data_IF_202785552590
#
_entry.id   IF_202785552590
#
_cell.length_a   1.000
_cell.length_b   1.000
_cell.length_c   1.000
_cell.angle_alpha   90.00
_cell.angle_beta   90.00
_cell.angle_gamma   90.00
#
_symmetry.space_group_name_H-M   'P 1'
#
loop_
_entity.id
_entity.type
_entity.pdbx_description
1 polymer ?
#
# COMPACT_ATOMS: atom_id res chain seq x y z
N UNK A 1 -133.83 49.71 -18.55
CA UNK A 1 -132.95 50.10 -20.34
C UNK A 1 -131.02 49.32 -20.26
N UNK A 2 -130.76 48.29 -20.53
CA UNK A 2 -130.67 48.00 -21.97
C UNK A 2 -129.32 48.56 -22.59
N UNK A 3 -128.40 47.47 -23.28
CA UNK A 3 -127.86 48.06 -24.25
C UNK A 3 -126.22 48.39 -23.79
N UNK A 4 -125.07 47.57 -23.40
CA UNK A 4 -124.74 46.76 -24.44
C UNK A 4 -123.74 47.51 -25.77
N UNK A 5 -122.43 47.25 -25.76
CA UNK A 5 -121.51 47.59 -26.72
C UNK A 5 -120.11 48.71 -26.26
N UNK A 6 -118.88 48.77 -26.14
CA UNK A 6 -118.32 47.37 -26.92
C UNK A 6 -116.75 47.60 -26.50
N UNK A 7 -116.22 46.71 -26.91
CA UNK A 7 -114.33 46.76 -26.33
C UNK A 7 -113.68 47.22 -27.13
N UNK A 8 -112.51 47.77 -27.14
CA UNK A 8 -111.32 48.01 -27.34
C UNK A 8 -110.68 49.85 -27.37
N UNK A 9 -110.11 49.63 -26.57
CA UNK A 9 -108.88 51.00 -25.95
C UNK A 9 -108.66 50.78 -24.28
N UNK A 10 -108.15 50.29 -23.85
CA UNK A 10 -106.85 50.05 -22.70
C UNK A 10 -105.84 49.17 -22.17
N UNK A 11 -105.30 48.24 -23.57
CA UNK A 11 -104.57 47.39 -23.02
C UNK A 11 -103.00 47.82 -23.66
N UNK A 12 -102.83 49.03 -23.57
CA UNK A 12 -101.28 49.44 -24.12
C UNK A 12 -100.56 49.75 -22.70
N UNK A 13 -99.32 49.41 -22.92
CA UNK A 13 -98.69 49.31 -21.25
C UNK A 13 -98.73 48.13 -20.30
N UNK A 14 -98.84 46.49 -20.46
CA UNK A 14 -97.47 45.74 -19.55
C UNK A 14 -96.99 44.53 -20.31
N UNK A 15 -96.23 44.66 -21.04
CA UNK A 15 -95.67 43.53 -22.26
C UNK A 15 -94.27 43.70 -22.03
N UNK A 16 -93.40 44.13 -21.63
CA UNK A 16 -91.99 44.95 -21.72
C UNK A 16 -90.85 44.50 -20.75
N UNK A 17 -91.87 43.24 -19.51
CA UNK A 17 -90.95 43.07 -18.39
C UNK A 17 -90.41 41.61 -18.71
N UNK A 18 -91.14 40.68 -18.90
CA UNK A 18 -91.14 39.09 -19.07
C UNK A 18 -89.78 38.52 -19.97
N UNK A 19 -89.47 39.00 -20.86
CA UNK A 19 -89.20 38.76 -22.19
C UNK A 19 -87.05 39.02 -22.02
N UNK A 20 -87.06 40.19 -21.17
CA UNK A 20 -85.57 40.40 -21.46
C UNK A 20 -84.76 39.87 -19.90
N UNK A 21 -85.95 39.22 -18.84
CA UNK A 21 -85.30 38.04 -17.72
C UNK A 21 -85.17 36.74 -18.33
N UNK A 22 -85.86 36.50 -19.35
CA UNK A 22 -86.05 35.49 -19.83
C UNK A 22 -84.89 35.12 -20.86
N UNK A 23 -84.43 36.38 -21.73
CA UNK A 23 -83.14 36.55 -22.71
C UNK A 23 -82.20 36.28 -21.96
N UNK A 24 -81.62 36.88 -21.07
CA UNK A 24 -80.61 37.19 -19.93
C UNK A 24 -80.30 36.06 -19.41
N UNK A 25 -81.34 35.14 -18.65
CA UNK A 25 -81.43 34.13 -17.68
C UNK A 25 -81.03 32.87 -19.03
N UNK A 26 -81.63 32.84 -20.11
CA UNK A 26 -80.89 31.85 -21.10
C UNK A 26 -79.63 32.18 -21.66
N UNK A 27 -79.55 33.76 -22.18
CA UNK A 27 -77.85 33.70 -22.91
C UNK A 27 -76.73 33.45 -21.29
N UNK A 28 -77.00 34.33 -19.80
CA UNK A 28 -76.39 33.70 -19.01
C UNK A 28 -75.92 31.75 -18.86
N UNK A 29 -77.64 30.86 -19.05
CA UNK A 29 -77.12 29.76 -19.01
C UNK A 29 -76.05 29.16 -20.67
N UNK A 30 -76.41 29.79 -21.45
CA UNK A 30 -76.03 29.31 -22.78
C UNK A 30 -74.20 29.57 -22.60
N UNK A 31 -73.91 30.75 -21.95
CA UNK A 31 -72.49 31.08 -21.78
C UNK A 31 -72.11 30.03 -20.86
N UNK A 32 -72.49 29.78 -19.74
CA UNK A 32 -71.68 29.35 -19.04
C UNK A 32 -72.18 27.67 -19.35
N UNK A 33 -73.10 27.40 -20.45
CA UNK A 33 -72.66 25.78 -20.97
C UNK A 33 -71.77 26.02 -21.57
N UNK A 34 -71.61 27.06 -22.88
CA UNK A 34 -70.04 27.25 -24.10
C UNK A 34 -68.79 27.13 -23.13
N UNK A 35 -68.92 27.89 -22.00
CA UNK A 35 -67.51 27.83 -21.36
C UNK A 35 -67.33 26.02 -20.60
N UNK A 36 -68.11 25.70 -19.97
CA UNK A 36 -68.05 24.38 -19.86
C UNK A 36 -67.74 23.45 -20.95
N UNK A 37 -68.10 23.46 -22.09
CA UNK A 37 -67.59 22.75 -23.37
C UNK A 37 -66.26 23.51 -23.90
N UNK A 38 -65.75 24.54 -23.48
CA UNK A 38 -64.61 24.81 -23.73
C UNK A 38 -63.65 24.73 -22.70
N UNK A 39 -63.45 23.86 -21.74
CA UNK A 39 -62.88 23.47 -20.73
C UNK A 39 -62.12 21.91 -20.77
N UNK A 40 -63.45 21.18 -21.75
CA UNK A 40 -63.26 19.92 -22.01
C UNK A 40 -62.04 19.36 -23.06
N UNK A 41 -61.35 20.41 -23.48
CA UNK A 41 -60.69 20.02 -24.95
C UNK A 41 -59.21 20.32 -24.74
N UNK A 42 -58.96 20.08 -23.33
CA UNK A 42 -56.86 20.18 -23.38
C UNK A 42 -56.62 18.57 -23.22
N UNK A 43 -57.47 17.51 -23.97
CA UNK A 43 -56.30 16.65 -23.49
C UNK A 43 -56.31 15.88 -24.99
N UNK A 44 -56.61 16.52 -25.69
CA UNK A 44 -56.74 15.91 -26.92
C UNK A 44 -54.98 15.77 -27.49
N UNK A 45 -54.57 17.01 -27.54
CA UNK A 45 -53.59 17.99 -27.65
C UNK A 45 -52.51 17.58 -26.48
N UNK A 46 -51.92 16.60 -26.68
CA UNK A 46 -50.79 16.31 -25.64
C UNK A 46 -49.81 16.06 -26.40
N UNK A 47 -49.13 16.82 -27.04
CA UNK A 47 -48.17 16.02 -27.94
C UNK A 47 -46.73 14.87 -27.07
N UNK A 48 -46.77 14.84 -25.52
CA UNK A 48 -46.16 14.70 -24.94
C UNK A 48 -46.24 12.36 -24.83
N UNK A 49 -47.01 12.17 -25.55
CA UNK A 49 -47.45 11.10 -25.61
C UNK A 49 -46.68 10.77 -26.98
N UNK A 50 -46.12 11.07 -27.51
CA UNK A 50 -45.24 10.28 -28.68
C UNK A 50 -44.05 11.07 -28.18
N UNK A 51 -43.52 11.25 -27.25
CA UNK A 51 -42.15 11.75 -27.07
C UNK A 51 -41.30 10.72 -26.51
N UNK A 52 -41.50 9.50 -26.59
CA UNK A 52 -40.38 8.56 -26.72
C UNK A 52 -39.61 8.85 -26.89
N UNK A 53 -38.32 8.86 -25.81
CA UNK A 53 -36.91 8.71 -26.46
C UNK A 53 -36.78 8.62 -27.57
N UNK A 54 -36.33 9.06 -28.90
CA UNK A 54 -35.84 8.83 -30.47
C UNK A 54 -35.00 7.71 -30.27
N UNK A 55 -35.63 6.57 -30.48
CA UNK A 55 -34.57 5.27 -30.38
C UNK A 55 -33.64 5.00 -31.99
N UNK A 56 -33.75 6.31 -33.34
CA UNK A 56 -32.94 6.14 -33.85
C UNK A 56 -32.39 7.64 -34.02
N UNK A 57 -32.42 8.52 -32.80
CA UNK A 57 -31.50 9.15 -32.31
C UNK A 57 -30.10 8.95 -32.11
N UNK A 58 -28.97 9.10 -33.49
CA UNK A 58 -27.67 8.78 -33.32
C UNK A 58 -26.66 10.16 -32.61
N UNK A 59 -26.46 9.51 -31.32
CA UNK A 59 -25.87 11.45 -30.28
C UNK A 59 -24.35 10.50 -30.94
N UNK A 60 -23.35 11.72 -31.60
CA UNK A 60 -22.52 11.59 -31.83
C UNK A 60 -21.53 11.25 -30.99
N UNK A 61 -20.94 10.22 -30.62
CA UNK A 61 -20.00 9.72 -29.75
C UNK A 61 -18.56 10.38 -29.83
N UNK A 62 -18.02 10.89 -28.86
CA UNK A 62 -16.46 11.09 -28.95
C UNK A 62 -15.97 10.59 -29.93
N UNK A 63 -15.00 11.17 -30.74
CA UNK A 63 -14.16 9.35 -31.32
C UNK A 63 -13.12 8.94 -30.09
N UNK A 64 -13.32 7.28 -30.29
CA UNK A 64 -12.72 7.24 -29.69
C UNK A 64 -10.79 7.21 -30.09
N UNK A 65 -10.54 7.84 -29.05
CA UNK A 65 -8.86 8.46 -28.88
C UNK A 65 -8.73 6.44 -28.89
N UNK A 66 -8.08 6.04 -30.73
CA UNK A 66 -7.49 5.28 -30.54
C UNK A 66 -5.89 5.55 -29.86
N UNK A 67 -5.60 4.77 -29.02
CA UNK A 67 -4.40 4.70 -27.94
C UNK A 67 -2.97 4.70 -29.25
N UNK A 68 -2.11 5.14 -28.80
CA UNK A 68 -0.97 5.27 -30.25
C UNK A 68 -0.50 3.64 -30.06
N UNK A 69 -0.78 2.98 -31.60
CA UNK A 69 -0.32 1.99 -32.32
C UNK A 69 0.94 2.17 -32.06
N UNK A 70 1.75 1.69 -30.59
CA UNK A 70 3.08 1.25 -30.49
C UNK A 70 3.27 0.03 -31.60
N UNK A 71 3.85 0.53 -32.70
CA UNK A 71 4.46 -0.32 -33.98
C UNK A 71 5.46 -1.08 -33.13
N UNK A 72 5.32 -1.92 -32.48
CA UNK A 72 6.08 -2.75 -31.73
C UNK A 72 6.19 -3.78 -32.71
N UNK A 73 7.40 -3.62 -33.26
CA UNK A 73 8.05 -4.72 -34.14
C UNK A 73 7.65 -5.88 -34.21
N UNK A 74 6.88 -6.64 -34.73
CA UNK A 74 6.02 -8.32 -34.51
C UNK A 74 7.43 -8.77 -33.89
N UNK A 75 7.40 -9.35 -32.68
CA UNK A 75 8.48 -10.23 -32.05
C UNK A 75 9.06 -11.54 -32.94
N UNK A 76 10.28 -11.39 -33.24
CA UNK A 76 10.81 -12.11 -34.47
C UNK A 76 10.07 -13.39 -33.61
N UNK A 77 9.70 -14.86 -34.54
CA UNK A 77 9.05 -15.69 -35.19
C UNK A 77 10.42 -16.71 -34.00
N UNK A 78 10.23 -17.42 -32.62
CA UNK A 78 10.90 -18.17 -31.92
C UNK A 78 12.12 -17.32 -30.91
N UNK A 79 12.19 -15.96 -31.31
CA UNK A 79 12.92 -15.02 -30.18
C UNK A 79 12.28 -15.23 -28.99
N UNK A 80 13.31 -15.28 -27.99
CA UNK A 80 12.72 -15.53 -26.45
C UNK A 80 12.00 -14.29 -25.86
N UNK A 81 10.90 -14.42 -25.42
CA UNK A 81 10.03 -13.02 -24.76
C UNK A 81 10.99 -12.30 -24.06
N UNK A 82 11.09 -11.18 -23.63
CA UNK A 82 11.52 -10.18 -22.87
C UNK A 82 11.10 -10.27 -21.25
N UNK A 83 9.77 -10.34 -21.21
CA UNK A 83 9.29 -10.48 -19.99
C UNK A 83 9.18 -11.97 -19.56
N UNK A 84 9.75 -13.17 -20.29
CA UNK A 84 9.60 -14.17 -19.84
C UNK A 84 11.08 -14.65 -18.85
N UNK A 85 11.54 -14.87 -17.83
CA UNK A 85 12.54 -15.77 -17.25
C UNK A 85 12.27 -17.38 -17.73
N UNK A 86 13.47 -17.55 -18.08
CA UNK A 86 13.19 -18.97 -18.12
C UNK A 86 13.42 -19.65 -16.98
N UNK A 87 12.99 -20.94 -17.38
CA UNK A 87 12.38 -21.66 -15.92
C UNK A 87 13.74 -22.25 -15.11
N UNK A 88 15.03 -22.21 -16.01
CA UNK A 88 16.27 -22.97 -15.84
C UNK A 88 16.85 -21.64 -14.93
N UNK A 89 16.51 -20.21 -14.80
CA UNK A 89 16.75 -19.37 -14.08
C UNK A 89 16.07 -19.15 -13.25
N UNK A 90 14.53 -19.35 -12.96
CA UNK A 90 13.54 -19.38 -12.37
C UNK A 90 14.16 -20.27 -11.02
N UNK A 91 14.24 -21.98 -11.53
CA UNK A 91 14.22 -22.87 -10.58
C UNK A 91 16.15 -22.37 -9.98
N UNK A 92 16.82 -22.14 -10.80
CA UNK A 92 18.19 -21.72 -10.44
C UNK A 92 18.29 -20.83 -8.87
N UNK A 93 17.60 -19.78 -9.04
CA UNK A 93 17.12 -18.71 -8.16
C UNK A 93 16.39 -19.02 -6.93
N UNK A 94 15.19 -20.57 -7.47
CA UNK A 94 14.88 -20.77 -6.12
C UNK A 94 15.64 -22.30 -5.59
N UNK A 95 16.64 -22.43 -6.21
CA UNK A 95 17.46 -23.70 -5.65
C UNK A 95 18.82 -23.18 -4.79
N UNK A 96 19.04 -21.74 -5.28
CA UNK A 96 20.20 -20.96 -4.65
C UNK A 96 20.23 -19.88 -3.98
N UNK A 97 18.66 -19.65 -3.89
CA UNK A 97 17.53 -18.08 -3.68
C UNK A 97 19.11 -17.43 -2.26
N UNK A 98 19.27 -16.13 -2.64
CA UNK A 98 20.16 -15.32 -2.09
C UNK A 98 22.00 -15.69 -2.15
N UNK A 99 22.20 -16.87 -2.28
CA UNK A 99 23.42 -17.12 -1.85
C UNK A 99 24.19 -17.03 -2.89
N UNK A 100 23.38 -17.27 -4.59
CA UNK A 100 24.04 -17.74 -5.75
C UNK A 100 24.15 -15.72 -6.07
N UNK A 101 23.58 -15.07 -5.93
CA UNK A 101 23.45 -13.63 -6.65
C UNK A 101 24.87 -12.74 -5.86
N UNK A 102 25.62 -13.01 -4.74
CA UNK A 102 26.34 -12.47 -4.74
C UNK A 102 27.74 -12.86 -5.19
N UNK A 103 27.99 -13.11 -5.95
CA UNK A 103 29.43 -14.77 -6.61
C UNK A 103 29.85 -13.11 -7.42
N UNK A 104 29.74 -11.97 -7.18
CA UNK A 104 30.52 -10.73 -8.59
C UNK A 104 30.46 -9.82 -8.43
N UNK A 105 29.60 -9.33 -7.00
CA UNK A 105 29.98 -7.88 -6.99
C UNK A 105 30.81 -7.64 -5.13
N UNK A 106 31.25 -6.32 -4.95
CA UNK A 106 31.39 -6.47 -3.31
C UNK A 106 30.43 -6.33 -2.63
N UNK A 107 29.93 -6.52 -1.75
CA UNK A 107 28.78 -6.16 -1.08
C UNK A 107 29.23 -4.70 -0.28
N UNK A 108 27.68 -3.81 -0.36
CA UNK A 108 28.01 -3.11 0.47
C UNK A 108 28.38 -3.01 1.71
N UNK A 109 29.30 -1.54 2.10
CA UNK A 109 29.89 -1.80 3.53
C UNK A 109 28.89 -1.81 4.40
N UNK A 110 28.93 -2.09 5.31
CA UNK A 110 28.05 -1.77 6.66
C UNK A 110 28.61 -1.08 7.43
N UNK A 111 27.81 0.48 7.77
CA UNK A 111 28.21 0.98 8.61
C UNK A 111 29.22 1.25 9.66
N UNK A 112 29.32 -0.82 10.68
CA UNK A 112 29.95 -0.69 11.22
C UNK A 112 30.69 -1.70 11.17
N UNK A 113 31.48 -1.75 10.37
CA UNK A 113 32.00 -2.74 9.11
C UNK A 113 34.01 -2.34 9.68
N UNK A 114 34.11 -2.96 10.71
CA UNK A 114 35.83 -2.16 10.94
C UNK A 114 37.00 -2.61 10.25
N UNK A 115 36.85 -3.50 9.25
CA UNK A 115 37.76 -3.74 8.34
C UNK A 115 38.24 -2.77 7.30
N UNK A 116 39.26 -2.62 6.91
CA UNK A 116 40.29 -2.27 5.47
C UNK A 116 39.27 -2.71 3.87
N UNK A 117 39.92 -1.72 3.23
CA UNK A 117 38.90 -1.79 1.59
C UNK A 117 40.25 -2.89 1.33
N UNK A 118 41.14 -3.03 1.87
CA UNK A 118 41.95 -4.55 1.10
C UNK A 118 41.68 -5.55 1.62
N UNK A 119 41.49 -5.95 3.26
CA UNK A 119 41.07 -6.79 3.71
C UNK A 119 39.59 -7.46 3.08
N UNK A 120 39.09 -6.34 2.86
CA UNK A 120 37.67 -6.57 2.18
C UNK A 120 37.68 -7.15 0.73
N UNK A 121 38.29 -7.09 0.11
CA UNK A 121 39.18 -7.21 -1.04
C UNK A 121 39.43 -8.82 -0.93
N UNK A 122 40.12 -9.01 0.19
CA UNK A 122 40.77 -10.63 0.19
C UNK A 122 39.57 -11.55 0.65
N UNK A 123 39.35 -10.67 1.66
CA UNK A 123 37.67 -11.57 2.03
C UNK A 123 36.60 -11.64 1.00
N UNK A 124 36.34 -11.03 0.09
CA UNK A 124 35.65 -11.37 -1.16
C UNK A 124 35.78 -11.93 -2.13
N UNK A 125 37.55 -11.58 -2.35
CA UNK A 125 38.07 -13.44 -3.36
C UNK A 125 38.05 -14.47 -2.19
N UNK A 126 38.28 -14.47 -1.58
CA UNK A 126 38.08 -15.60 -0.45
C UNK A 126 36.46 -16.40 -0.12
N UNK A 127 35.69 -15.31 -0.82
CA UNK A 127 33.65 -15.52 -0.58
C UNK A 127 33.36 -15.84 0.88
N UNK A 128 34.29 -14.74 1.73
CA UNK A 128 34.09 -14.67 3.10
C UNK A 128 32.92 -13.83 3.36
N UNK A 129 33.03 -12.68 2.90
CA UNK A 129 32.00 -11.21 3.54
C UNK A 129 30.38 -11.49 3.90
N UNK A 130 30.08 -12.50 3.09
CA UNK A 130 28.74 -12.64 3.45
C UNK A 130 28.45 -14.20 4.14
N UNK A 131 29.32 -14.49 5.49
CA UNK A 131 29.47 -15.99 6.24
C UNK A 131 28.55 -15.80 6.87
N UNK A 132 27.44 -16.67 7.16
CA UNK A 132 26.82 -16.96 8.23
C UNK A 132 26.86 -16.98 9.83
N UNK A 133 26.50 -15.98 10.25
CA UNK A 133 26.93 -15.60 11.94
C UNK A 133 26.78 -17.10 12.63
N UNK A 134 25.19 -17.93 12.35
CA UNK A 134 25.28 -19.21 13.24
C UNK A 134 26.45 -20.11 12.65
N UNK A 135 27.21 -19.85 11.81
CA UNK A 135 27.89 -21.10 11.26
C UNK A 135 29.14 -22.00 12.72
N UNK A 136 29.09 -20.41 13.67
CA UNK A 136 30.00 -20.72 14.95
C UNK A 136 29.28 -21.50 15.81
N UNK A 137 28.37 -21.37 16.05
CA UNK A 137 27.39 -22.36 16.74
C UNK A 137 27.16 -24.07 16.18
N UNK A 138 26.65 -23.71 14.78
CA UNK A 138 26.88 -25.00 14.10
C UNK A 138 28.37 -25.87 14.27
N UNK A 139 29.15 -25.46 14.36
CA UNK A 139 30.56 -26.36 14.12
C UNK A 139 30.94 -26.49 15.75
N UNK A 140 30.34 -25.98 16.66
CA UNK A 140 30.42 -25.88 18.42
C UNK A 140 29.75 -27.13 18.55
N UNK A 141 28.05 -27.14 18.14
CA UNK A 141 27.37 -28.08 17.96
C UNK A 141 28.12 -29.72 17.50
N UNK A 142 28.68 -29.22 16.55
CA UNK A 142 29.21 -30.54 15.09
C UNK A 142 30.99 -31.26 16.19
N UNK A 143 31.34 -30.50 16.34
CA UNK A 143 32.37 -30.70 17.22
C UNK A 143 32.64 -31.33 18.58
N UNK A 144 31.46 -31.27 19.18
CA UNK A 144 31.40 -31.96 20.53
C UNK A 144 31.72 -30.77 21.73
N UNK A 145 32.40 -29.99 21.37
CA UNK A 145 32.59 -28.48 22.07
C UNK A 145 31.79 -27.55 22.71
N UNK A 146 30.94 -28.23 23.86
CA UNK A 146 30.93 -27.73 25.06
C UNK A 146 30.74 -26.27 24.97
N UNK A 147 30.23 -25.36 24.57
CA UNK A 147 30.86 -23.60 24.81
C UNK A 147 30.23 -22.97 26.44
N UNK A 148 31.03 -23.74 27.34
CA UNK A 148 30.42 -23.74 28.50
C UNK A 148 30.38 -22.33 28.93
N UNK A 149 30.52 -21.45 29.95
CA UNK A 149 31.06 -20.11 30.25
C UNK A 149 31.79 -20.39 31.43
N UNK A 150 32.93 -20.16 30.87
CA UNK A 150 34.25 -20.25 32.16
C UNK A 150 34.08 -19.36 33.03
N UNK A 151 33.44 -18.92 32.87
CA UNK A 151 33.18 -17.69 34.54
C UNK A 151 32.13 -19.02 35.64
N UNK A 152 31.74 -19.78 34.94
CA UNK A 152 30.30 -20.37 35.50
C UNK A 152 31.52 -21.35 36.35
N UNK A 153 32.17 -22.24 35.33
CA UNK A 153 33.27 -23.28 35.91
C UNK A 153 33.86 -23.00 36.47
N UNK A 154 34.78 -21.79 36.41
CA UNK A 154 35.53 -21.38 37.03
C UNK A 154 35.06 -21.56 38.40
N UNK A 155 33.86 -20.76 39.15
CA UNK A 155 33.20 -20.28 40.19
C UNK A 155 32.83 -21.75 40.62
N UNK A 156 32.22 -22.83 39.71
CA UNK A 156 32.69 -23.91 40.72
C UNK A 156 33.69 -24.58 41.13
N UNK A 157 34.73 -25.01 39.74
CA UNK A 157 35.86 -25.98 40.25
C UNK A 157 36.31 -24.88 41.44
N UNK A 158 36.90 -23.61 41.78
CA UNK A 158 37.59 -22.68 42.41
C UNK A 158 36.24 -21.76 43.66
N UNK A 159 35.17 -23.03 43.72
CA UNK A 159 33.56 -21.97 44.89
C UNK A 159 34.10 -22.30 45.84
N UNK A 160 36.14 -22.56 46.48
CA UNK A 160 36.12 -22.33 47.88
C UNK A 160 37.03 -20.69 48.16
N UNK A 161 36.83 -20.17 48.92
CA UNK A 161 37.59 -18.94 48.89
C UNK A 161 39.45 -19.24 49.26
N UNK A 162 40.59 -18.88 48.07
CA UNK A 162 41.66 -19.26 48.59
C UNK A 162 41.93 -18.06 49.55
N UNK A 163 42.50 -18.56 50.63
CA UNK A 163 42.69 -17.13 51.84
C UNK A 163 44.59 -17.08 51.75
N UNK A 164 44.77 -17.15 50.79
CA UNK A 164 46.26 -17.14 50.27
C UNK A 164 46.33 -15.65 49.65
N UNK A 165 46.66 -15.04 50.10
CA UNK A 165 47.58 -13.37 49.98
C UNK A 165 48.15 -13.58 48.38
N UNK A 166 47.43 -13.82 47.89
CA UNK A 166 48.19 -14.08 45.92
C UNK A 166 48.72 -12.26 45.93
N UNK A 167 50.40 -12.03 46.53
CA UNK A 167 50.41 -11.04 46.59
C UNK A 167 50.58 -10.77 45.11
N UNK A 168 50.07 -10.12 44.33
CA UNK A 168 49.76 -9.15 43.21
C UNK A 168 51.29 -8.82 42.26
N UNK A 169 51.18 -9.41 41.48
CA UNK A 169 52.80 -9.59 40.59
C UNK A 169 52.54 -7.73 39.76
N UNK A 170 54.26 -7.49 40.32
CA UNK A 170 53.91 -5.87 39.49
C UNK A 170 54.65 -6.03 37.75
N UNK A 171 53.82 -5.74 37.07
CA UNK A 171 53.97 -6.28 35.94
C UNK A 171 55.64 -5.64 35.02
N UNK A 172 55.93 -4.13 35.49
CA UNK A 172 57.06 -3.58 35.03
C UNK A 172 58.25 -3.93 35.74
N UNK A 173 58.28 -4.53 36.77
CA UNK A 173 59.58 -4.87 37.56
C UNK A 173 59.71 -6.46 37.46
N UNK A 174 58.55 -7.07 37.12
CA UNK A 174 58.74 -8.25 36.79
C UNK A 174 59.40 -8.84 35.51
N UNK A 175 58.93 -7.79 34.23
CA UNK A 175 59.42 -7.49 33.54
C UNK A 175 60.94 -7.30 33.20
N UNK A 176 61.11 -6.45 33.53
CA UNK A 176 62.68 -5.93 34.42
C UNK A 176 63.80 -7.12 34.78
N UNK A 177 63.01 -8.05 36.23
CA UNK A 177 63.54 -9.18 36.29
C UNK A 177 64.05 -9.96 35.37
N UNK A 178 62.63 -10.16 34.15
CA UNK A 178 63.09 -11.30 33.30
C UNK A 178 64.50 -10.96 31.99
N UNK A 179 63.96 -9.59 31.79
CA UNK A 179 65.49 -8.84 30.68
C UNK A 179 66.53 -9.40 31.47
N UNK A 180 66.83 -8.80 32.61
CA UNK A 180 67.53 -9.08 33.53
C UNK A 180 68.10 -10.52 33.15
N UNK A 181 67.35 -11.65 33.80
CA UNK A 181 67.52 -13.03 33.64
C UNK A 181 68.15 -13.61 32.47
N UNK A 182 67.35 -13.30 31.34
CA UNK A 182 67.87 -13.65 29.65
C UNK A 182 69.08 -12.44 29.74
N UNK A 183 69.77 -11.68 30.17
CA UNK A 183 70.92 -10.96 29.95
C UNK A 183 72.25 -11.82 30.49
N UNK A 184 71.70 -12.11 31.98
CA UNK A 184 72.67 -13.34 32.50
C UNK A 184 72.35 -14.28 32.32
N UNK A 185 71.80 -15.16 31.16
CA UNK A 185 71.64 -16.29 30.76
C UNK A 185 70.88 -16.97 31.43
N UNK A 186 70.18 -16.71 32.74
CA UNK A 186 69.69 -17.35 34.23
C UNK A 186 68.17 -17.70 33.18
N UNK A 187 67.54 -19.04 34.07
CA UNK A 187 66.21 -19.10 33.68
C UNK A 187 65.53 -18.36 34.72
N UNK A 188 63.91 -17.96 33.39
CA UNK A 188 63.14 -17.38 34.01
C UNK A 188 62.48 -17.57 35.20
N UNK A 189 62.66 -18.71 35.49
CA UNK A 189 62.41 -19.24 37.08
C UNK A 189 63.14 -18.93 38.01
N UNK A 190 64.04 -18.26 37.95
CA UNK A 190 66.05 -18.01 38.87
C UNK A 190 65.31 -16.91 39.40
N UNK A 191 64.83 -16.80 41.10
CA UNK A 191 64.95 -15.97 41.64
C UNK A 191 63.21 -15.27 42.05
N UNK A 192 63.10 -14.66 43.07
CA UNK A 192 61.54 -14.29 43.83
C UNK A 192 60.90 -13.59 42.71
N UNK A 193 59.50 -13.47 42.67
CA UNK A 193 58.31 -13.03 41.49
C UNK A 193 58.44 -11.96 42.04
N UNK A 194 58.47 -10.37 41.50
CA UNK A 194 58.49 -9.30 42.01
C UNK A 194 57.17 -8.79 42.65
N UNK A 195 56.51 -8.65 43.32
CA UNK A 195 54.91 -8.35 44.00
C UNK A 195 55.03 -7.04 44.23
N UNK A 196 53.77 -6.24 44.11
CA UNK A 196 53.81 -4.76 44.41
C UNK A 196 53.02 -4.76 45.71
N UNK A 197 53.96 -4.13 46.58
CA UNK A 197 53.91 -3.45 47.98
C UNK A 197 52.07 -2.59 48.05
N UNK A 198 51.54 -3.51 48.92
CA UNK A 198 50.22 -2.54 49.24
C UNK A 198 50.58 -1.39 49.97
#
# INVERSE_FOLDING_TARGET
MNEKKNPFNFILVCENGVGWFMRVVIAKRFTALLVAWAMSGCVLIDDTRNSGPDEFGVVSRAPLAQPPDFSLRPPRAGAKRPNEVETREEARRRLFGRSAIRKGGLPERSANDPRSDGERALLHKADALDADPSVREAVARESGVIQEDKSFVDSLVFWKPNNKNEAIVDPASEAERLRKNEALGKLPTDGSTITKKN
#
